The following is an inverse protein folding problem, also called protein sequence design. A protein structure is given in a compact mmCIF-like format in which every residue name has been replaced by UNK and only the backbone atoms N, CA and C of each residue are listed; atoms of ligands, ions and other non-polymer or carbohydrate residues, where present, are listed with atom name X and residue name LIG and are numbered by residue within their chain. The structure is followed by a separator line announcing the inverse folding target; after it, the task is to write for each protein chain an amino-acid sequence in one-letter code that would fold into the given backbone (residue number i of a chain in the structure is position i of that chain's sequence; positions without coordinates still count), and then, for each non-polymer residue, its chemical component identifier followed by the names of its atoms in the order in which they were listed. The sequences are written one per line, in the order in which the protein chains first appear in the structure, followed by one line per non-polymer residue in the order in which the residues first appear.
data_IF_291508326401
#
_entry.id   IF_291508326401
#
_cell.length_a   1.000
_cell.length_b   1.000
_cell.length_c   1.000
_cell.angle_alpha   90.00
_cell.angle_beta   90.00
_cell.angle_gamma   90.00
#
_symmetry.space_group_name_H-M   'P 1'
#
loop_
_entity.id
_entity.type
_entity.pdbx_description
1 polymer ?
#
# COMPACT_ATOMS: atom_id res chain seq x y z
N UNK A 1 -27.59 11.54 -0.18
CA UNK A 1 -26.61 11.33 0.24
C UNK A 1 -26.63 10.97 2.03
N UNK A 2 -26.40 9.64 1.89
CA UNK A 2 -26.45 8.72 3.15
C UNK A 2 -25.00 7.94 3.38
N UNK A 3 -25.09 8.55 4.49
CA UNK A 3 -23.74 8.17 5.38
C UNK A 3 -22.39 7.43 4.92
N UNK A 4 -21.59 8.71 5.06
CA UNK A 4 -20.31 8.77 4.98
C UNK A 4 -20.12 8.41 6.25
N UNK A 5 -19.26 7.39 6.89
CA UNK A 5 -18.56 7.37 8.28
C UNK A 5 -17.52 7.62 8.17
N UNK A 6 -16.40 8.06 9.32
CA UNK A 6 -14.93 8.30 8.74
C UNK A 6 -14.57 7.71 10.89
N UNK A 7 -13.47 6.64 9.96
CA UNK A 7 -12.21 6.36 11.45
C UNK A 7 -11.01 6.96 11.11
N UNK A 8 -10.68 8.15 12.17
CA UNK A 8 -9.36 8.65 11.36
C UNK A 8 -9.76 9.67 10.50
N UNK A 9 -8.64 9.87 10.22
CA UNK A 9 -8.39 10.94 8.41
C UNK A 9 -8.66 10.12 7.16
N UNK A 10 -8.14 8.71 7.65
CA UNK A 10 -7.60 7.90 6.16
C UNK A 10 -8.86 6.75 5.73
N UNK A 11 -9.47 6.39 6.89
CA UNK A 11 -10.36 5.48 6.89
C UNK A 11 -12.13 6.27 6.83
N UNK A 12 -12.65 5.75 5.74
CA UNK A 12 -13.82 6.18 4.97
C UNK A 12 -14.83 4.93 4.95
N UNK A 13 -15.71 4.65 5.50
CA UNK A 13 -16.69 3.91 5.45
C UNK A 13 -18.41 3.60 5.07
N UNK A 14 -18.60 3.26 4.07
CA UNK A 14 -20.24 3.35 4.42
C UNK A 14 -20.88 1.94 4.53
N UNK A 15 -21.86 1.45 5.11
CA UNK A 15 -22.73 0.12 4.97
C UNK A 15 -23.88 0.90 4.35
N UNK A 16 -24.29 -0.49 3.69
CA UNK A 16 -25.34 -0.19 2.55
C UNK A 16 -26.18 -1.30 2.17
N UNK A 17 -27.28 -1.54 3.20
CA UNK A 17 -28.31 -2.89 2.71
C UNK A 17 -27.17 -4.27 3.61
N UNK A 18 -26.74 -3.68 4.64
CA UNK A 18 -25.84 -5.06 5.38
C UNK A 18 -24.68 -5.22 4.51
N UNK A 19 -23.53 -4.41 3.54
CA UNK A 19 -22.78 -5.16 2.84
C UNK A 19 -22.07 -3.50 3.41
N UNK A 20 -20.63 -4.12 4.08
CA UNK A 20 -19.55 -3.16 4.36
C UNK A 20 -18.64 -2.81 3.16
N UNK A 21 -18.49 -1.48 3.07
CA UNK A 21 -17.55 -0.87 2.15
C UNK A 21 -16.73 -0.05 3.07
N UNK A 22 -15.54 0.06 2.81
CA UNK A 22 -14.25 0.15 3.37
C UNK A 22 -13.38 0.68 2.38
N UNK A 23 -13.04 1.93 2.62
CA UNK A 23 -11.55 3.18 1.52
C UNK A 23 -10.80 3.40 2.43
N UNK A 24 -9.27 2.93 2.95
CA UNK A 24 -8.11 3.36 3.33
C UNK A 24 -7.28 4.29 2.80
N UNK A 25 -7.29 5.41 2.77
CA UNK A 25 -6.69 6.24 1.59
C UNK A 25 -4.78 6.22 2.13
N UNK A 26 -4.54 6.29 0.99
CA UNK A 26 -2.48 6.12 0.62
C UNK A 26 -2.25 7.85 1.17
N UNK A 27 -2.67 8.60 1.67
CA UNK A 27 -2.69 10.29 1.61
C UNK A 27 -1.45 9.98 2.85
N UNK A 28 -0.51 10.84 2.59
CA UNK A 28 0.28 11.68 3.48
C UNK A 28 0.60 13.25 4.27
N UNK A 29 0.34 13.46 5.04
CA UNK A 29 0.59 14.86 5.20
C UNK A 29 1.41 15.58 3.87
N UNK A 30 1.18 16.80 3.21
CA UNK A 30 1.19 17.26 2.06
C UNK A 30 2.51 17.83 1.56
N UNK A 31 3.46 18.30 3.32
CA UNK A 31 4.79 18.57 2.95
C UNK A 31 5.59 17.52 2.87
N UNK A 32 5.09 16.01 3.29
CA UNK A 32 5.85 14.41 3.01
C UNK A 32 5.61 14.24 1.88
N UNK A 33 4.65 14.58 0.97
CA UNK A 33 4.10 13.85 -0.53
C UNK A 33 4.76 15.12 -1.72
N UNK A 34 4.79 16.40 -0.89
CA UNK A 34 5.61 17.24 -1.92
C UNK A 34 7.25 16.47 -1.46
N UNK A 35 8.01 16.37 -0.42
CA UNK A 35 9.41 16.30 -0.55
C UNK A 35 9.34 14.57 -1.54
N UNK A 36 8.27 13.75 -1.23
CA UNK A 36 8.25 12.34 -1.93
C UNK A 36 8.22 12.86 -3.32
N UNK A 37 7.58 14.13 -4.12
CA UNK A 37 7.34 14.30 -5.46
C UNK A 37 8.66 14.60 -5.83
N UNK A 38 9.84 15.55 -4.64
CA UNK A 38 10.85 16.19 -5.40
C UNK A 38 12.03 15.40 -5.53
N UNK A 39 11.47 14.22 -4.51
CA UNK A 39 12.94 13.16 -4.39
C UNK A 39 12.49 12.39 -5.76
N UNK A 40 11.72 11.90 -6.16
CA UNK A 40 11.50 11.30 -8.00
C UNK A 40 11.70 12.16 -8.59
N UNK A 41 11.61 13.19 -8.55
CA UNK A 41 11.90 14.26 -9.66
C UNK A 41 13.45 14.44 -9.64
N UNK A 42 14.29 14.43 -8.53
CA UNK A 42 15.66 14.78 -8.43
C UNK A 42 16.44 13.54 -9.08
N UNK A 43 15.80 12.04 -8.77
CA UNK A 43 16.05 11.22 -8.87
C UNK A 43 15.91 11.03 -10.37
N UNK A 44 14.80 11.06 -11.11
CA UNK A 44 14.94 11.24 -12.61
C UNK A 44 15.54 11.72 -13.16
N UNK A 45 15.62 13.18 -12.72
CA UNK A 45 16.97 13.94 -13.62
C UNK A 45 18.31 13.40 -13.93
N UNK A 46 18.54 12.46 -12.26
CA UNK A 46 19.59 12.00 -12.26
C UNK A 46 20.05 10.83 -12.94
N UNK A 47 18.51 10.05 -13.36
CA UNK A 47 18.63 9.04 -13.61
C UNK A 47 19.11 9.36 -15.66
N UNK A 48 18.46 10.38 -16.01
CA UNK A 48 18.01 11.02 -17.39
C UNK A 48 19.99 11.17 -17.64
N UNK A 49 20.26 12.05 -16.79
CA UNK A 49 21.85 12.49 -16.76
C UNK A 49 22.82 11.27 -17.19
N UNK A 50 22.67 10.52 -16.69
CA UNK A 50 23.45 9.21 -16.85
C UNK A 50 22.90 8.05 -17.62
N UNK A 51 21.97 8.09 -18.33
CA UNK A 51 21.45 8.00 -19.60
C UNK A 51 22.03 8.35 -20.59
N UNK A 52 22.45 9.54 -20.92
CA UNK A 52 22.90 10.26 -21.70
C UNK A 52 24.24 9.56 -21.89
N UNK A 53 24.94 9.42 -20.87
CA UNK A 53 26.12 8.77 -20.86
C UNK A 53 26.74 6.92 -21.54
N UNK A 54 25.28 6.37 -21.42
CA UNK A 54 25.33 5.46 -22.11
C UNK A 54 25.88 5.22 -23.91
N UNK A 55 25.14 6.73 -24.18
CA UNK A 55 25.67 6.85 -26.03
C UNK A 55 26.98 7.51 -25.91
N UNK A 56 28.20 7.65 -25.22
CA UNK A 56 29.60 7.84 -25.20
C UNK A 56 30.38 6.62 -25.96
N UNK A 57 31.43 7.14 -26.50
CA UNK A 57 32.51 6.09 -27.00
C UNK A 57 33.75 5.75 -25.43
N UNK A 58 32.46 4.45 -24.81
CA UNK A 58 33.19 3.88 -23.79
C UNK A 58 33.69 2.73 -24.23
N UNK A 59 35.04 2.00 -23.87
CA UNK A 59 35.28 0.55 -23.78
C UNK A 59 33.64 -0.36 -23.58
N UNK A 60 34.04 -1.90 -23.88
CA UNK A 60 32.60 -2.62 -23.63
C UNK A 60 32.55 -2.96 -22.03
N UNK A 61 33.62 -2.82 -21.27
CA UNK A 61 33.27 -3.22 -19.94
C UNK A 61 32.61 -1.79 -19.05
N UNK A 62 33.22 -1.17 -19.53
CA UNK A 62 32.54 0.40 -18.82
C UNK A 62 31.10 0.67 -19.70
N UNK A 63 30.39 0.18 -20.78
CA UNK A 63 29.23 0.30 -20.86
C UNK A 63 28.61 -1.27 -20.57
N UNK A 64 28.96 -2.42 -19.97
CA UNK A 64 28.33 -3.31 -19.64
C UNK A 64 28.26 -2.85 -18.29
N UNK A 65 29.04 -2.09 -17.43
CA UNK A 65 28.97 -1.48 -16.27
C UNK A 65 27.57 -0.70 -15.89
N UNK A 66 27.49 -0.02 -16.83
CA UNK A 66 26.70 1.29 -17.55
C UNK A 66 25.16 0.81 -17.43
N UNK A 67 25.09 -0.42 -17.94
CA UNK A 67 23.60 -0.86 -18.25
C UNK A 67 23.11 -1.25 -17.04
N UNK A 68 24.20 -2.21 -16.34
CA UNK A 68 23.38 -3.18 -15.02
C UNK A 68 23.15 -1.84 -13.78
N UNK A 69 24.35 -0.84 -14.05
CA UNK A 69 24.05 0.02 -12.98
C UNK A 69 22.60 0.77 -13.09
N UNK A 70 22.18 1.04 -14.09
CA UNK A 70 20.88 1.99 -15.02
C UNK A 70 19.81 0.72 -14.41
N UNK A 71 20.24 -0.40 -14.85
CA UNK A 71 18.99 -1.22 -14.32
C UNK A 71 18.63 -1.65 -12.86
N UNK A 72 19.80 -1.48 -12.14
CA UNK A 72 19.71 -1.06 -10.96
C UNK A 72 18.39 0.06 -10.43
N UNK A 73 19.70 0.92 -10.93
CA UNK A 73 18.73 2.37 -10.85
C UNK A 73 16.95 2.69 -11.43
N UNK A 74 16.85 2.10 -12.29
CA UNK A 74 15.43 1.96 -13.06
C UNK A 74 14.95 0.98 -12.29
N UNK A 75 15.19 0.58 -11.02
CA UNK A 75 14.13 -0.63 -10.52
C UNK A 75 13.79 -0.20 -9.56
N UNK A 76 14.76 0.70 -8.57
CA UNK A 76 14.67 1.70 -7.48
C UNK A 76 13.82 2.90 -8.16
N UNK A 77 13.99 3.58 -9.13
CA UNK A 77 13.35 4.72 -9.39
C UNK A 77 11.73 4.20 -9.41
N UNK A 78 11.69 3.00 -10.16
CA UNK A 78 10.51 2.62 -10.02
C UNK A 78 9.29 2.38 -8.80
N UNK A 79 10.47 2.04 -7.81
CA UNK A 79 9.79 1.49 -6.48
C UNK A 79 9.57 2.87 -5.82
N UNK A 80 10.28 3.87 -6.09
CA UNK A 80 9.95 5.74 -5.49
C UNK A 80 9.12 6.44 -6.34
N UNK A 81 8.74 6.49 -7.48
CA UNK A 81 7.33 6.23 -8.38
C UNK A 81 6.09 5.59 -8.03
N UNK A 82 6.25 4.22 -7.92
CA UNK A 82 5.19 3.64 -7.39
C UNK A 82 4.81 4.32 -5.85
N UNK A 83 6.08 4.07 -5.04
CA UNK A 83 5.35 5.05 -3.95
C UNK A 83 4.78 6.38 -3.66
N UNK A 84 5.18 7.09 -4.63
CA UNK A 84 4.66 8.48 -4.94
C UNK A 84 3.37 8.41 -5.32
N UNK A 85 3.03 7.79 -6.38
CA UNK A 85 1.28 7.07 -7.35
C UNK A 85 0.86 6.56 -6.05
N UNK A 86 1.10 6.06 -5.43
CA UNK A 86 0.46 5.27 -3.96
C UNK A 86 -0.18 6.25 -2.63
N UNK A 87 0.81 7.44 -2.76
CA UNK A 87 0.32 8.35 -1.84
C UNK A 87 0.11 9.22 -2.46
N UNK A 88 -0.53 9.95 -3.56
CA UNK A 88 -1.29 10.80 -4.20
C UNK A 88 -2.45 10.33 -4.42
N UNK A 89 -2.57 8.93 -5.28
CA UNK A 89 -3.83 8.58 -5.94
C UNK A 89 -4.21 7.10 -5.11
N UNK A 90 -3.84 6.40 -3.95
CA UNK A 90 -3.89 5.18 -4.15
C UNK A 90 -4.76 5.29 -2.57
N UNK A 91 -5.16 3.75 -2.69
CA UNK A 91 -6.21 3.59 -1.87
C UNK A 91 -6.70 2.05 -1.31
N UNK A 92 -6.38 1.15 -0.37
CA UNK A 92 -7.07 0.35 -0.42
C UNK A 92 -8.45 0.13 0.25
N UNK A 93 -9.16 -0.59 -0.80
CA UNK A 93 -10.57 -0.93 -0.68
C UNK A 93 -11.18 -2.77 -0.04
N UNK A 94 -11.55 -2.40 0.97
CA UNK A 94 -12.27 -3.52 1.70
C UNK A 94 -13.92 -3.42 1.40
N UNK A 95 -13.95 -4.86 1.04
CA UNK A 95 -15.56 -5.04 0.90
C UNK A 95 -16.28 -6.08 1.58
N UNK A 96 -16.91 -5.94 2.51
CA UNK A 96 -17.83 -7.25 2.78
C UNK A 96 -18.99 -7.38 2.24
N UNK A 97 -19.28 -8.56 1.70
CA UNK A 97 -20.83 -8.52 0.95
C UNK A 97 -21.11 -9.77 0.78
N UNK A 98 -22.21 -10.58 1.47
CA UNK A 98 -22.82 -11.47 0.70
C UNK A 98 -21.92 -12.61 1.25
N UNK A 99 -20.85 -12.89 2.34
CA UNK A 99 -20.34 -13.19 2.98
C UNK A 99 -18.94 -13.56 2.66
N UNK A 100 -18.76 -12.80 1.61
CA UNK A 100 -17.44 -12.60 0.90
C UNK A 100 -16.57 -11.27 1.04
N UNK A 101 -15.54 -11.31 1.78
CA UNK A 101 -14.18 -10.47 1.56
C UNK A 101 -13.38 -10.29 0.28
N UNK A 102 -13.55 -8.85 0.14
CA UNK A 102 -12.19 -8.77 -0.99
C UNK A 102 -12.21 -7.59 -0.59
N UNK A 103 -10.63 -7.70 -0.91
CA UNK A 103 -9.56 -7.01 -0.52
C UNK A 103 -9.21 -6.18 -2.40
N UNK A 104 -8.69 -4.84 -2.25
CA UNK A 104 -7.94 -4.62 -3.77
C UNK A 104 -7.38 -3.40 -3.24
N UNK A 105 -5.97 -2.78 -4.05
CA UNK A 105 -5.13 -2.25 -3.38
C UNK A 105 -5.53 -1.57 -4.66
N UNK A 106 -5.47 0.02 -5.17
CA UNK A 106 -6.12 0.39 -6.19
C UNK A 106 -5.47 2.05 -6.40
N UNK A 107 -4.60 2.07 -7.40
CA UNK A 107 -3.94 3.28 -8.11
C UNK A 107 -4.56 3.61 -9.08
N UNK A 108 -4.51 4.61 -9.04
CA UNK A 108 -5.57 5.35 -10.40
C UNK A 108 -6.85 4.39 -11.15
N UNK A 109 -7.36 3.72 -10.34
CA UNK A 109 -8.66 2.80 -10.51
C UNK A 109 -8.37 1.38 -11.06
N UNK A 110 -6.94 1.20 -10.83
CA UNK A 110 -6.29 -0.26 -11.11
C UNK A 110 -6.03 -0.78 -10.19
N UNK A 111 -6.07 -1.94 -10.32
CA UNK A 111 -6.07 -2.92 -9.19
C UNK A 111 -6.21 -4.24 -9.42
N UNK A 112 -5.96 -5.29 -8.62
CA UNK A 112 -6.55 -6.82 -8.92
C UNK A 112 -7.75 -6.79 -7.73
N UNK A 113 -9.16 -7.20 -7.53
CA UNK A 113 -9.33 -7.70 -6.36
C UNK A 113 -9.20 -9.55 -6.35
N UNK A 114 -9.17 -9.52 -4.56
CA UNK A 114 -8.22 -10.52 -4.64
C UNK A 114 -9.85 -11.01 -3.43
N UNK A 115 -11.17 -12.13 -3.69
CA UNK A 115 -12.09 -12.56 -2.76
C UNK A 115 -11.54 -13.82 -1.85
N UNK A 116 -11.93 -14.06 -0.67
CA UNK A 116 -11.73 -14.30 0.43
C UNK A 116 -13.62 -14.66 0.99
N UNK A 117 -13.34 -16.34 1.55
CA UNK A 117 -14.84 -16.45 1.73
C UNK A 117 -14.99 -16.15 3.21
N UNK A 118 -15.90 -15.87 4.44
CA UNK A 118 -15.49 -14.79 5.37
C UNK A 118 -15.40 -16.67 5.93
N UNK A 119 -16.05 -17.50 5.79
CA UNK A 119 -16.69 -18.95 6.65
C UNK A 119 -14.75 -19.25 6.89
N UNK A 120 -13.98 -19.33 5.90
CA UNK A 120 -12.51 -19.67 5.44
C UNK A 120 -11.55 -18.91 6.87
N UNK A 121 -11.60 -17.80 6.90
CA UNK A 121 -10.85 -17.02 7.56
C UNK A 121 -11.15 -17.39 9.41
N UNK A 122 -9.93 -17.31 9.50
CA UNK A 122 -9.34 -17.65 11.08
C UNK A 122 -8.14 -17.02 11.62
N UNK A 123 -7.93 -17.04 12.54
CA UNK A 123 -6.94 -15.38 13.50
C UNK A 123 -7.33 -14.26 13.03
N UNK A 124 -8.27 -13.46 12.60
CA UNK A 124 -8.72 -12.12 12.43
C UNK A 124 -8.46 -11.64 13.22
N UNK A 125 -7.43 -10.54 13.30
CA UNK A 125 -6.73 -9.36 14.01
C UNK A 125 -6.13 -8.73 13.55
N UNK A 126 -5.32 -7.86 14.84
CA UNK A 126 -4.25 -7.24 14.65
C UNK A 126 -2.90 -7.82 14.62
N UNK A 127 -1.59 -7.55 13.61
CA UNK A 127 -0.66 -8.07 13.27
C UNK A 127 0.19 -6.92 14.64
N UNK A 128 0.53 -7.51 15.31
CA UNK A 128 1.57 -6.80 16.62
C UNK A 128 3.28 -7.35 15.90
N UNK A 129 3.38 -5.98 15.49
CA UNK A 129 5.16 -5.85 15.24
C UNK A 129 5.99 -5.26 16.23
N UNK A 130 6.61 -5.84 16.54
CA UNK A 130 7.46 -4.89 17.44
C UNK A 130 8.08 -3.71 17.01
N UNK A 131 7.65 -2.21 17.93
CA UNK A 131 7.31 -1.31 17.49
C UNK A 131 8.93 -0.63 16.87
N UNK A 132 9.80 -1.52 17.51
CA UNK A 132 11.45 -1.20 17.73
C UNK A 132 12.11 -1.95 16.44
N UNK A 133 11.46 -3.35 16.03
CA UNK A 133 12.17 -3.76 14.93
C UNK A 133 12.90 -2.60 14.16
N UNK A 134 14.02 -2.87 13.17
CA UNK A 134 14.45 -2.07 11.91
C UNK A 134 12.92 -2.44 11.04
N UNK A 135 12.92 -3.68 10.90
CA UNK A 135 11.54 -3.75 9.57
C UNK A 135 10.39 -2.76 9.73
N UNK A 136 10.12 -3.09 11.54
CA UNK A 136 8.80 -2.00 11.64
C UNK A 136 8.77 -0.32 11.23
N UNK A 137 10.37 0.03 11.76
CA UNK A 137 10.46 1.58 11.38
C UNK A 137 10.51 1.45 10.07
N UNK A 138 11.07 0.68 9.28
CA UNK A 138 10.87 0.51 7.55
C UNK A 138 9.87 0.82 7.28
N UNK A 139 8.88 -0.37 7.28
CA UNK A 139 7.53 -0.37 6.90
C UNK A 139 6.76 0.67 6.91
N UNK A 140 6.83 1.32 8.42
CA UNK A 140 6.49 2.51 8.17
C UNK A 140 6.40 3.68 7.97
N UNK A 141 7.42 4.12 7.10
CA UNK A 141 8.12 4.88 5.86
C UNK A 141 7.22 5.21 5.15
N UNK A 142 7.08 6.52 4.86
CA UNK A 142 6.23 7.53 3.96
C UNK A 142 6.28 6.94 2.68
N UNK A 143 7.45 6.64 2.39
CA UNK A 143 8.12 6.49 1.02
C UNK A 143 8.05 4.93 0.67
N UNK A 144 7.10 4.14 1.53
CA UNK A 144 7.03 2.59 1.24
C UNK A 144 5.70 2.42 0.99
N UNK A 145 5.67 1.63 0.45
CA UNK A 145 4.27 1.03 -0.04
C UNK A 145 3.66 -0.24 0.74
N UNK A 146 3.26 -0.89 1.30
CA UNK A 146 2.83 -2.01 2.68
C UNK A 146 2.47 -1.82 3.91
N UNK A 147 3.52 -2.02 5.07
CA UNK A 147 3.16 -2.47 6.40
C UNK A 147 1.75 -2.12 6.81
N UNK A 148 0.81 -3.30 6.35
CA UNK A 148 0.05 -4.22 6.80
C UNK A 148 -0.16 -4.35 7.99
N UNK A 149 -1.32 -3.70 8.62
CA UNK A 149 -1.61 -4.03 10.20
C UNK A 149 -2.46 -4.76 10.71
N UNK A 150 -3.37 -5.10 10.01
CA UNK A 150 -5.11 -6.25 9.71
C UNK A 150 -4.13 -7.67 9.19
N UNK A 151 -4.49 -8.63 10.15
CA UNK A 151 -4.41 -10.07 9.18
C UNK A 151 -5.08 -11.16 9.59
N UNK A 152 -5.37 -12.02 8.62
CA UNK A 152 -5.68 -13.47 9.09
C UNK A 152 -5.49 -14.68 7.89
N UNK A 153 -6.02 -15.63 8.56
CA UNK A 153 -4.94 -17.06 7.52
C UNK A 153 -6.74 -17.40 7.09
N UNK A 154 -6.58 -17.64 5.78
CA UNK A 154 -7.63 -17.99 4.40
C UNK A 154 -7.23 -19.79 4.06
N UNK A 155 -7.54 -20.58 4.17
CA UNK A 155 -7.08 -22.28 3.45
C UNK A 155 -5.40 -22.45 3.95
N UNK A 156 -5.44 -22.01 5.01
CA UNK A 156 -3.85 -21.79 5.23
C UNK A 156 -2.67 -20.59 5.06
N UNK A 157 -3.43 -20.02 4.56
CA UNK A 157 -2.12 -19.17 3.67
C UNK A 157 -2.68 -17.66 4.76
N UNK A 158 -1.64 -16.85 5.03
CA UNK A 158 -1.63 -16.01 6.03
C UNK A 158 -2.16 -14.05 4.79
N UNK A 159 -2.89 -13.75 4.90
CA UNK A 159 -3.56 -12.66 4.34
C UNK A 159 -3.34 -11.50 5.38
N UNK A 160 -3.11 -10.21 4.76
CA UNK A 160 -2.81 -9.19 5.50
C UNK A 160 -3.26 -7.69 4.70
N UNK A 161 -3.51 -7.29 5.44
CA UNK A 161 -4.20 -5.32 4.54
C UNK A 161 -4.18 -5.11 5.91
N UNK A 162 -4.75 -3.47 5.63
CA UNK A 162 -4.71 -2.30 6.32
C UNK A 162 -3.29 -1.49 6.32
N UNK A 163 -3.23 -1.06 5.66
CA UNK A 163 -1.68 -0.52 5.60
C UNK A 163 -1.34 0.79 6.16
N UNK A 164 -0.88 0.98 7.30
CA UNK A 164 0.02 1.42 8.11
C UNK A 164 -0.69 2.19 9.00
N UNK A 165 -2.13 1.53 9.31
CA UNK A 165 -2.78 2.05 10.45
C UNK A 165 -2.60 2.33 11.63
N UNK A 166 -2.65 2.61 12.89
CA UNK A 166 -2.34 2.62 14.03
C UNK A 166 -3.19 1.58 14.68
N UNK A 167 -2.95 1.73 15.65
CA UNK A 167 -3.82 0.42 16.12
C UNK A 167 -4.56 0.41 17.06
N UNK A 168 -5.39 1.86 17.08
CA UNK A 168 -6.27 2.32 18.05
C UNK A 168 -7.41 2.52 16.60
N UNK A 169 -6.80 2.59 15.58
CA UNK A 169 -7.67 3.03 13.80
C UNK A 169 -7.89 0.92 13.87
N UNK A 170 -7.07 0.30 13.38
CA UNK A 170 -7.06 -0.77 13.28
C UNK A 170 -7.98 -1.36 14.29
N UNK A 171 -8.11 -1.15 15.73
CA UNK A 171 -8.73 -2.35 16.28
C UNK A 171 -10.50 -1.86 16.07
N UNK A 172 -10.58 -0.48 15.62
CA UNK A 172 -12.13 -0.17 15.52
C UNK A 172 -12.31 -0.78 14.15
N UNK A 173 -11.52 -1.01 12.72
CA UNK A 173 -11.98 -1.28 11.79
C UNK A 173 -11.83 -2.83 11.86
N UNK A 174 -11.28 -3.23 12.66
CA UNK A 174 -11.33 -4.90 12.79
C UNK A 174 -12.82 -5.19 13.61
N UNK A 175 -13.62 -4.31 14.46
CA UNK A 175 -14.89 -4.69 15.13
C UNK A 175 -16.03 -4.15 14.34
N UNK A 176 -15.67 -3.46 13.47
CA UNK A 176 -16.20 -3.27 11.98
C UNK A 176 -16.44 -4.00 11.32
N UNK A 177 -15.84 -4.44 10.78
CA UNK A 177 -15.36 -6.02 9.92
C UNK A 177 -15.83 -7.09 10.47
N UNK A 178 -15.95 -7.43 11.84
CA UNK A 178 -16.09 -8.67 12.33
C UNK A 178 -17.98 -8.39 12.52
N UNK A 179 -18.37 -7.40 12.46
CA UNK A 179 -19.85 -7.32 12.86
C UNK A 179 -20.26 -7.79 11.34
N UNK A 180 -19.92 -7.69 10.59
CA UNK A 180 -20.06 -8.09 9.09
C UNK A 180 -19.75 -9.08 8.90
N UNK A 181 -18.99 -10.49 9.21
CA UNK A 181 -18.72 -11.41 9.44
C UNK A 181 -20.22 -12.20 9.50
N UNK A 182 -20.84 -13.09 8.57
CA UNK A 182 -21.86 -14.02 8.96
C UNK A 182 -21.14 -14.52 9.99
N UNK A 183 -21.99 -14.95 11.24
CA UNK A 183 -22.22 -16.10 11.96
C UNK A 183 -22.46 -17.21 10.98
#
# INVERSE_FOLDING_TARGET
MKGQSKIGERINYKTEAGNLEVSISGKIPKWQEALLFFWVLAWSLCGIFIVQYLFGDWPRDQKLFLVVYLAFWAFFEYKAVHAWLWRKFGFESIIVKDGQLFLKNNILDKGKTIKYFTQNIKDFGWLSSNPKSFGNVYFKSFWLVGGETIGFVHLGQKVTFGMQLEEREAAKLIGLIRKHFKK
#
